data_IF_020708117843
#
_entry.id   IF_020708117843
#
_cell.length_a   1.000
_cell.length_b   1.000
_cell.length_c   1.000
_cell.angle_alpha   90.00
_cell.angle_beta   90.00
_cell.angle_gamma   90.00
#
_symmetry.space_group_name_H-M   'P 1'
#
loop_
_entity.id
_entity.type
_entity.pdbx_description
1 polymer ?
#
# COMPACT_ATOMS: atom_id res chain seq x y z
N UNK A 1 6.15 27.25 -2.16
CA UNK A 1 5.96 27.53 -1.04
C UNK A 1 5.91 26.10 0.02
N UNK A 2 7.24 25.93 1.25
CA UNK A 2 7.31 24.69 1.52
C UNK A 2 5.85 24.36 2.05
N UNK A 3 6.06 23.17 2.06
CA UNK A 3 5.19 22.24 2.41
C UNK A 3 4.93 22.26 4.03
N UNK A 4 3.71 22.04 4.66
CA UNK A 4 3.64 22.47 6.10
C UNK A 4 2.89 21.43 6.73
N UNK A 5 3.63 20.63 7.83
CA UNK A 5 3.34 19.15 8.23
C UNK A 5 3.09 19.22 10.08
N UNK A 6 2.07 18.91 10.44
CA UNK A 6 1.73 19.54 11.62
C UNK A 6 1.74 17.80 12.55
N UNK A 7 2.47 17.72 13.78
CA UNK A 7 2.80 16.45 14.16
C UNK A 7 2.44 16.61 15.57
N UNK A 8 1.28 16.02 16.04
CA UNK A 8 0.88 15.75 17.84
C UNK A 8 1.57 14.67 18.36
N UNK A 9 2.03 14.92 19.37
CA UNK A 9 3.16 14.00 19.93
C UNK A 9 3.47 13.89 21.59
N UNK A 10 2.88 13.61 22.30
CA UNK A 10 2.85 13.80 23.96
C UNK A 10 4.47 13.91 24.67
N UNK A 11 4.59 13.29 24.00
CA UNK A 11 6.62 13.07 24.58
C UNK A 11 7.19 14.17 23.93
N UNK A 12 7.37 14.47 24.71
CA UNK A 12 8.71 15.99 23.97
C UNK A 12 9.84 15.45 23.82
N UNK A 13 10.09 14.06 23.99
CA UNK A 13 11.87 13.48 23.46
C UNK A 13 11.54 13.20 22.14
N UNK A 14 10.16 12.17 22.09
CA UNK A 14 9.84 11.54 20.98
C UNK A 14 9.57 12.89 19.83
N UNK A 15 8.91 13.88 20.22
CA UNK A 15 8.21 14.74 19.37
C UNK A 15 9.86 15.72 18.79
N UNK A 16 10.51 15.72 19.62
CA UNK A 16 12.42 16.73 19.43
C UNK A 16 12.59 15.69 18.15
N UNK A 17 12.74 14.29 18.53
CA UNK A 17 13.64 13.42 17.79
C UNK A 17 12.80 13.52 16.28
N UNK A 18 11.53 13.39 16.11
CA UNK A 18 10.97 13.50 15.22
C UNK A 18 11.04 14.61 14.19
N UNK A 19 10.88 15.94 15.04
CA UNK A 19 11.49 17.27 14.64
C UNK A 19 12.58 17.25 13.88
N UNK A 20 13.37 17.50 14.69
CA UNK A 20 15.11 17.48 14.68
C UNK A 20 15.71 16.34 13.90
N UNK A 21 15.14 14.94 13.73
CA UNK A 21 15.52 13.87 13.11
C UNK A 21 15.04 13.58 11.25
N UNK A 22 13.89 14.60 11.49
CA UNK A 22 13.74 14.54 9.43
C UNK A 22 14.29 16.04 9.03
N UNK A 23 14.59 16.73 10.22
CA UNK A 23 15.17 17.85 9.30
C UNK A 23 17.11 17.43 8.73
N UNK A 24 17.40 16.51 9.92
CA UNK A 24 18.74 16.16 9.60
C UNK A 24 18.94 14.98 8.29
N UNK A 25 17.79 14.38 8.46
CA UNK A 25 17.54 13.59 7.10
C UNK A 25 17.44 14.59 5.65
N UNK A 26 17.32 15.33 6.18
CA UNK A 26 17.04 16.50 4.74
C UNK A 26 15.62 16.53 3.84
N UNK A 27 14.72 16.35 5.02
CA UNK A 27 13.16 16.90 4.65
C UNK A 27 13.11 17.99 4.07
N UNK A 28 12.76 17.95 2.50
CA UNK A 28 12.10 19.22 1.99
C UNK A 28 10.81 20.01 2.48
N UNK A 29 10.32 19.65 3.66
CA UNK A 29 8.81 20.07 4.52
C UNK A 29 9.27 20.59 5.44
N UNK A 30 8.39 22.06 6.20
CA UNK A 30 8.95 22.35 7.54
C UNK A 30 7.79 21.63 8.59
N UNK A 31 8.38 20.93 9.56
CA UNK A 31 7.61 20.26 10.77
C UNK A 31 7.32 21.07 11.83
N UNK A 32 6.19 21.02 12.15
CA UNK A 32 5.77 21.79 13.44
C UNK A 32 5.26 20.55 14.74
N UNK A 33 5.46 20.74 15.68
CA UNK A 33 5.26 19.78 17.21
C UNK A 33 4.18 20.50 17.96
N UNK A 34 2.73 19.84 18.29
CA UNK A 34 2.29 20.11 19.11
C UNK A 34 2.37 19.31 19.99
N UNK A 35 1.58 19.01 21.55
CA UNK A 35 2.02 18.02 22.36
C UNK A 35 0.61 17.31 22.78
N UNK A 36 -0.51 17.73 21.98
CA UNK A 36 -1.97 17.56 22.40
C UNK A 36 -2.47 17.38 21.44
N UNK A 37 -3.87 16.80 21.43
CA UNK A 37 -4.83 16.69 20.14
C UNK A 37 -5.70 18.43 20.30
N UNK A 38 -5.67 19.02 21.38
CA UNK A 38 -6.13 20.20 21.46
C UNK A 38 -5.37 21.06 21.03
N UNK A 39 -4.00 20.97 21.20
CA UNK A 39 -3.30 22.14 20.50
C UNK A 39 -3.41 21.90 19.24
N UNK A 40 -3.27 20.43 18.84
CA UNK A 40 -3.49 20.25 17.04
C UNK A 40 -4.24 21.26 16.45
N UNK A 41 -6.00 20.99 17.39
CA UNK A 41 -7.06 21.44 16.46
C UNK A 41 -6.90 23.20 16.62
N UNK A 42 -6.48 23.93 17.59
CA UNK A 42 -5.64 25.26 17.55
C UNK A 42 -5.46 25.36 16.49
N UNK A 43 -4.26 24.61 15.83
CA UNK A 43 -3.19 24.73 15.08
C UNK A 43 -4.06 24.94 13.70
N UNK A 44 -4.74 23.43 13.60
CA UNK A 44 -5.86 23.41 12.69
C UNK A 44 -6.72 24.36 11.62
N UNK A 45 -7.10 25.32 13.17
CA UNK A 45 -7.74 26.36 12.92
C UNK A 45 -7.37 28.07 12.21
N UNK A 46 -6.24 28.21 12.67
CA UNK A 46 -5.53 29.28 12.36
C UNK A 46 -4.74 29.17 11.08
N UNK A 47 -4.17 28.17 10.59
CA UNK A 47 -3.34 27.99 9.62
C UNK A 47 -3.39 26.39 8.95
N UNK A 48 -2.96 26.59 7.53
CA UNK A 48 -2.87 25.62 6.52
C UNK A 48 -2.16 24.63 6.82
N UNK A 49 -2.56 23.04 7.04
CA UNK A 49 -1.48 22.14 7.17
C UNK A 49 -1.15 21.39 5.75
N UNK A 50 -0.24 20.94 5.38
CA UNK A 50 -0.63 19.77 3.99
C UNK A 50 -0.84 18.07 4.67
N UNK A 51 -0.36 18.35 5.60
CA UNK A 51 -0.57 16.39 6.63
C UNK A 51 -0.52 17.30 7.71
N UNK A 52 -1.20 16.32 8.61
CA UNK A 52 -1.36 15.86 10.44
C UNK A 52 -0.53 14.78 10.36
N UNK A 53 0.62 14.56 11.02
CA UNK A 53 0.82 13.43 11.81
C UNK A 53 0.67 13.50 13.17
N UNK A 54 -0.10 11.70 14.09
CA UNK A 54 -0.31 12.33 15.19
C UNK A 54 -0.08 11.02 15.93
N UNK A 55 -0.10 10.83 16.90
CA UNK A 55 0.31 10.03 18.45
C UNK A 55 -1.44 9.23 18.81
N UNK A 56 -1.64 7.94 18.26
CA UNK A 56 -2.85 7.65 18.93
C UNK A 56 -3.01 7.58 19.84
N UNK A 57 -1.77 7.71 21.38
CA UNK A 57 -2.28 7.89 22.88
C UNK A 57 -1.92 9.14 23.54
N UNK A 58 -2.47 10.40 22.88
CA UNK A 58 -2.38 11.54 23.88
C UNK A 58 -3.83 12.00 25.34
N UNK A 59 -2.76 12.47 25.92
CA UNK A 59 -3.87 12.96 26.78
C UNK A 59 -5.06 13.82 26.33
N UNK A 60 -6.00 13.08 27.15
CA UNK A 60 -7.20 14.41 26.80
C UNK A 60 -7.93 13.47 25.81
N UNK A 61 -7.36 14.61 24.59
CA UNK A 61 -7.84 13.98 23.01
C UNK A 61 -6.81 12.88 22.64
N UNK A 62 -7.30 11.67 21.68
CA UNK A 62 -6.46 10.92 20.92
C UNK A 62 -6.04 11.32 19.38
N UNK A 63 -5.39 10.55 19.46
CA UNK A 63 -5.13 10.84 18.06
C UNK A 63 -6.51 10.27 16.86
N UNK A 64 -7.13 9.67 16.36
CA UNK A 64 -8.08 9.13 15.87
C UNK A 64 -9.36 10.24 16.71
N UNK A 65 -9.45 10.54 17.44
CA UNK A 65 -10.45 11.99 17.97
C UNK A 65 -10.31 13.25 17.19
N UNK A 66 -8.77 13.49 17.06
CA UNK A 66 -8.12 14.31 15.92
C UNK A 66 -7.97 14.35 15.03
N UNK A 67 -7.94 13.20 14.22
CA UNK A 67 -7.97 13.00 12.81
C UNK A 67 -9.58 13.18 12.69
N UNK A 68 -10.57 12.54 13.35
CA UNK A 68 -12.39 12.94 13.00
C UNK A 68 -12.68 14.09 13.13
N UNK A 69 -12.03 14.95 13.98
CA UNK A 69 -12.18 16.49 14.02
C UNK A 69 -11.28 17.04 12.91
N UNK A 70 -10.27 16.93 12.73
CA UNK A 70 -9.83 16.93 11.22
C UNK A 70 -10.42 16.86 9.70
N UNK A 71 -10.68 15.61 9.88
CA UNK A 71 -11.64 15.71 8.90
C UNK A 71 -13.22 15.90 8.89
N UNK A 72 -14.14 15.92 9.86
CA UNK A 72 -15.06 16.84 10.17
C UNK A 72 -14.87 18.63 9.29
N UNK A 73 -13.64 18.87 9.34
CA UNK A 73 -13.65 20.21 9.20
C UNK A 73 -12.71 20.20 7.86
N UNK A 74 -11.82 19.62 7.04
CA UNK A 74 -11.18 18.75 5.92
C UNK A 74 -11.35 17.46 5.91
N UNK A 75 -12.40 17.66 4.65
CA UNK A 75 -12.20 15.83 4.79
C UNK A 75 -11.30 15.30 3.41
N UNK A 76 -10.54 16.07 2.93
CA UNK A 76 -9.61 15.78 2.39
C UNK A 76 -8.51 15.97 2.73
N UNK A 77 -8.34 16.47 4.23
CA UNK A 77 -6.63 16.08 4.60
C UNK A 77 -6.34 14.76 4.91
N UNK A 78 -4.56 14.57 4.47
CA UNK A 78 -4.32 13.41 4.72
C UNK A 78 -3.52 13.48 6.39
N UNK A 79 -3.93 12.44 6.89
CA UNK A 79 -3.19 12.29 8.12
C UNK A 79 -2.44 11.05 8.16
N UNK A 80 -1.38 10.69 9.20
CA UNK A 80 -0.58 9.90 9.49
C UNK A 80 -0.88 9.97 10.84
N UNK A 81 -1.32 8.28 11.17
CA UNK A 81 -1.26 7.87 12.86
C UNK A 81 -0.62 6.97 13.22
N UNK A 82 0.25 7.74 14.29
CA UNK A 82 1.31 6.91 15.07
C UNK A 82 1.00 5.77 15.93
N UNK A 83 1.36 4.54 16.68
CA UNK A 83 0.77 4.01 17.92
C UNK A 83 1.74 2.87 18.24
N UNK A 84 1.76 2.78 19.60
CA UNK A 84 2.44 1.73 20.57
C UNK A 84 2.18 0.48 20.74
N UNK A 85 0.79 0.15 19.51
CA UNK A 85 0.60 -1.10 19.52
C UNK A 85 -0.96 -1.14 18.91
N UNK A 86 -0.68 -1.63 17.56
CA UNK A 86 -2.23 -2.06 16.34
C UNK A 86 -3.25 -2.68 17.42
N UNK A 87 -4.31 -2.16 17.97
CA UNK A 87 -5.39 -2.76 18.18
C UNK A 87 -6.28 -3.09 17.02
N UNK A 88 -6.85 -4.26 16.99
CA UNK A 88 -7.87 -4.50 15.72
C UNK A 88 -8.68 -3.11 15.58
N UNK A 89 -9.41 -2.94 16.84
CA UNK A 89 -10.04 -1.38 16.86
C UNK A 89 -9.65 -0.34 16.04
N UNK A 90 -8.38 0.05 16.57
CA UNK A 90 -7.48 1.30 16.25
C UNK A 90 -7.75 1.13 14.69
N UNK A 91 -6.92 0.24 14.39
CA UNK A 91 -7.16 -0.07 12.50
C UNK A 91 -8.25 0.11 11.87
N UNK A 92 -9.27 -0.32 12.58
CA UNK A 92 -11.00 -0.54 11.72
C UNK A 92 -11.23 0.74 12.03
N UNK A 93 -10.82 1.41 13.23
CA UNK A 93 -11.22 2.96 13.06
C UNK A 93 -10.34 4.37 12.21
N UNK A 94 -9.03 3.92 12.37
CA UNK A 94 -8.06 4.71 10.85
C UNK A 94 -8.99 4.27 9.71
N UNK A 95 -9.44 2.97 9.30
CA UNK A 95 -9.83 2.43 8.35
C UNK A 95 -11.00 3.83 7.62
N UNK A 96 -12.11 4.01 8.97
CA UNK A 96 -13.13 4.25 8.88
C UNK A 96 -13.04 6.00 8.57
N UNK A 97 -12.00 6.45 9.67
CA UNK A 97 -11.71 7.78 9.27
C UNK A 97 -10.70 8.17 7.65
N UNK A 98 -10.19 7.20 7.32
CA UNK A 98 -9.39 7.24 5.78
C UNK A 98 -8.45 7.62 6.39
N UNK A 99 -7.51 7.61 6.94
CA UNK A 99 -6.07 7.68 7.37
C UNK A 99 -5.23 7.40 6.23
N UNK A 100 -4.06 8.32 5.97
CA UNK A 100 -3.88 7.91 4.56
C UNK A 100 -2.65 6.77 4.99
N UNK A 101 -1.66 6.61 6.02
CA UNK A 101 -0.99 5.58 6.78
C UNK A 101 -0.82 5.43 7.93
N UNK A 102 -0.79 3.94 8.34
CA UNK A 102 -0.94 4.10 10.00
C UNK A 102 1.01 3.40 10.25
N UNK A 103 1.29 3.82 11.36
CA UNK A 103 2.76 3.34 11.94
C UNK A 103 2.55 2.73 12.89
N UNK A 104 3.46 1.68 13.76
CA UNK A 104 3.82 1.43 14.75
C UNK A 104 5.24 1.82 15.13
N UNK A 105 5.23 2.02 16.88
CA UNK A 105 5.75 2.72 17.66
C UNK A 105 6.80 1.35 18.09
N UNK A 106 8.12 1.38 18.61
CA UNK A 106 9.07 2.27 17.83
C UNK A 106 9.22 1.78 16.08
N UNK A 107 9.56 3.11 15.27
CA UNK A 107 9.63 3.30 13.90
C UNK A 107 11.50 3.99 13.74
N UNK A 108 11.98 3.73 12.85
CA UNK A 108 13.16 4.55 11.98
C UNK A 108 12.14 6.23 11.30
N UNK A 109 13.17 7.04 12.09
CA UNK A 109 12.92 8.31 11.26
C UNK A 109 12.93 8.54 9.68
N UNK A 110 13.81 7.49 9.35
CA UNK A 110 13.55 7.36 7.74
C UNK A 110 12.62 6.73 6.69
N UNK A 111 11.87 6.12 7.61
CA UNK A 111 10.67 5.24 7.41
C UNK A 111 9.35 6.39 7.83
N UNK A 112 9.30 7.42 8.87
CA UNK A 112 8.70 8.17 8.85
C UNK A 112 8.62 9.14 8.21
N UNK A 113 10.56 9.53 8.01
CA UNK A 113 9.92 10.99 6.57
C UNK A 113 9.62 10.26 5.15
N UNK A 114 9.79 8.71 4.58
CA UNK A 114 9.19 8.53 3.65
C UNK A 114 7.75 8.46 3.58
N UNK A 115 7.00 7.96 4.03
CA UNK A 115 5.51 8.10 4.45
C UNK A 115 5.11 9.63 4.38
N UNK A 116 5.75 10.71 5.10
CA UNK A 116 5.28 11.86 4.64
C UNK A 116 5.69 12.38 3.33
N UNK A 117 6.83 12.16 2.74
CA UNK A 117 7.27 12.60 1.65
C UNK A 117 6.06 12.01 0.32
N UNK A 118 5.76 10.92 0.44
CA UNK A 118 4.51 10.12 -0.49
C UNK A 118 3.27 10.71 -0.24
N UNK A 119 2.79 11.07 1.02
CA UNK A 119 1.70 11.60 1.69
C UNK A 119 1.72 13.02 0.92
N UNK A 120 2.40 13.71 0.62
CA UNK A 120 2.84 14.85 0.50
C UNK A 120 2.83 14.98 -1.13
N UNK A 121 3.14 13.90 -1.55
CA UNK A 121 3.50 13.96 -2.76
C UNK A 121 1.73 13.82 -3.64
N UNK A 122 1.08 12.82 -2.84
CA UNK A 122 -0.50 12.38 -2.99
C UNK A 122 -1.07 13.79 -2.93
N UNK A 123 -1.30 14.56 -2.00
CA UNK A 123 -2.48 15.90 -2.24
C UNK A 123 -1.61 17.03 -3.61
N UNK A 124 -0.68 16.98 -4.40
CA UNK A 124 -0.62 17.67 -5.13
C UNK A 124 -1.14 17.41 -6.26
N UNK A 125 -2.22 16.08 -6.92
CA UNK A 125 -2.76 16.00 -7.75
C UNK A 125 -1.90 15.66 -8.97
N UNK A 126 -0.55 14.76 -8.20
CA UNK A 126 0.43 13.69 -8.88
C UNK A 126 0.68 12.84 -8.02
N UNK A 127 0.59 11.42 -8.65
CA UNK A 127 1.23 10.12 -8.29
C UNK A 127 2.88 10.79 -8.03
N UNK A 128 3.76 10.26 -7.22
CA UNK A 128 5.34 10.83 -6.67
C UNK A 128 6.02 10.68 -7.76
N UNK A 129 6.10 12.12 -8.70
CA UNK A 129 7.37 12.45 -9.76
C UNK A 129 8.61 12.30 -8.90
N UNK A 130 9.38 11.04 -9.56
CA UNK A 130 10.95 11.27 -9.21
C UNK A 130 11.49 11.94 -10.70
N UNK A 131 12.51 12.96 -10.48
CA UNK A 131 12.67 13.86 -11.16
C UNK A 131 12.69 13.32 -12.74
N UNK A 132 12.63 14.04 -13.71
CA UNK A 132 12.90 14.50 -14.96
C UNK A 132 11.90 15.47 -15.66
N UNK A 133 12.09 16.32 -16.12
CA UNK A 133 11.34 17.64 -17.41
C UNK A 133 11.14 16.34 -18.50
N UNK A 134 9.68 16.08 -18.36
CA UNK A 134 8.67 16.56 -19.89
C UNK A 134 7.26 16.12 -18.93
N UNK A 135 5.96 16.54 -19.42
CA UNK A 135 5.13 15.84 -19.23
C UNK A 135 4.41 14.97 -19.57
N UNK A 136 4.85 14.12 -17.95
CA UNK A 136 4.41 12.21 -18.13
C UNK A 136 2.87 12.25 -17.79
N UNK A 137 2.08 12.13 -18.40
CA UNK A 137 0.88 11.68 -18.40
C UNK A 137 0.43 10.34 -18.05
N UNK A 138 1.29 9.50 -17.64
CA UNK A 138 1.66 8.43 -17.19
C UNK A 138 0.24 8.08 -16.30
N UNK A 139 -0.42 7.19 -16.62
CA UNK A 139 -1.81 6.94 -15.86
C UNK A 139 -1.16 5.83 -14.62
N UNK A 140 -2.24 6.10 -13.36
CA UNK A 140 -1.55 5.42 -11.75
C UNK A 140 -2.76 4.54 -11.90
N UNK A 141 -2.18 3.64 -11.30
CA UNK A 141 -3.11 1.95 -11.22
C UNK A 141 -3.03 1.53 -9.43
N UNK A 142 -3.84 1.45 -8.84
CA UNK A 142 -4.14 0.84 -7.82
C UNK A 142 -4.18 -0.98 -8.09
N UNK A 143 -3.06 -1.27 -7.36
CA UNK A 143 -3.32 -2.77 -7.97
C UNK A 143 -3.13 -3.22 -6.59
N UNK A 144 -3.94 -4.50 -6.12
CA UNK A 144 -3.77 -5.70 -4.78
C UNK A 144 -3.39 -6.95 -5.31
N UNK A 145 -2.31 -6.95 -4.40
CA UNK A 145 -1.70 -8.36 -4.17
C UNK A 145 -2.67 -9.45 -3.34
N UNK A 146 -3.22 -10.30 -3.62
CA UNK A 146 -4.02 -11.69 -3.18
C UNK A 146 -3.23 -12.67 -2.78
N UNK A 147 -3.93 -13.75 -1.80
CA UNK A 147 -2.67 -14.82 -1.51
C UNK A 147 -2.65 -15.00 -0.35
N UNK A 148 -1.85 -16.19 0.25
CA UNK A 148 -2.01 -16.48 1.58
C UNK A 148 -0.61 -15.64 2.35
N UNK A 149 -0.64 -15.84 3.78
CA UNK A 149 0.42 -15.96 4.13
C UNK A 149 2.14 -16.77 3.45
N UNK A 150 3.02 -15.89 4.37
CA UNK A 150 4.31 -16.29 3.59
C UNK A 150 4.24 -16.75 1.83
N UNK A 151 3.63 -16.37 1.24
CA UNK A 151 3.45 -16.98 -0.58
C UNK A 151 4.43 -15.84 -0.97
N UNK A 152 5.00 -15.28 -0.39
CA UNK A 152 6.23 -14.15 -0.83
C UNK A 152 5.28 -12.83 -1.70
N UNK A 153 4.19 -12.10 -1.53
CA UNK A 153 3.76 -10.96 -2.08
C UNK A 153 4.82 -9.59 -1.52
N UNK A 154 5.01 -9.53 -0.29
CA UNK A 154 5.72 -8.30 0.57
C UNK A 154 7.11 -8.77 -0.29
N UNK A 155 7.38 -9.70 -0.46
CA UNK A 155 9.13 -10.10 -1.21
C UNK A 155 9.07 -9.75 -2.37
N UNK A 156 7.86 -9.98 -3.08
CA UNK A 156 7.85 -9.62 -4.46
C UNK A 156 8.00 -7.91 -4.91
N UNK A 157 6.96 -6.99 -3.70
CA UNK A 157 7.18 -6.04 -4.04
C UNK A 157 8.52 -5.35 -3.82
N UNK A 158 9.14 -5.71 -2.70
CA UNK A 158 10.20 -5.49 -2.73
C UNK A 158 11.75 -5.62 -3.47
N UNK A 159 11.38 -6.99 -4.07
CA UNK A 159 12.44 -7.07 -4.98
C UNK A 159 11.87 -5.95 -6.22
N UNK A 160 10.62 -6.00 -6.32
CA UNK A 160 10.52 -5.10 -7.44
C UNK A 160 11.12 -3.65 -7.37
N UNK A 161 11.01 -2.83 -6.05
CA UNK A 161 11.31 -1.74 -5.67
C UNK A 161 13.01 -1.69 -5.53
N UNK A 162 13.69 -2.56 -5.35
CA UNK A 162 14.96 -2.76 -4.88
C UNK A 162 15.70 -3.26 -5.45
N UNK A 163 15.12 -4.02 -6.86
CA UNK A 163 16.28 -5.26 -7.56
C UNK A 163 17.17 -6.32 -6.27
N UNK A 164 16.79 -6.17 -5.02
CA UNK A 164 17.26 -7.32 -4.19
C UNK A 164 16.22 -8.13 -3.44
N UNK A 165 16.89 -9.23 -3.01
CA UNK A 165 16.05 -10.19 -2.53
C UNK A 165 16.69 -9.95 -0.48
N UNK A 166 15.47 -9.80 -0.07
CA UNK A 166 15.25 -9.43 1.15
C UNK A 166 15.11 -10.94 2.37
N UNK A 167 15.98 -11.14 2.89
CA UNK A 167 15.80 -13.11 3.28
C UNK A 167 14.89 -12.76 4.91
N UNK A 168 14.59 -11.67 5.41
CA UNK A 168 13.88 -10.62 6.71
C UNK A 168 12.83 -11.98 6.84
N UNK A 169 12.56 -12.65 7.33
CA UNK A 169 11.23 -13.59 7.36
C UNK A 169 9.58 -12.86 8.26
N UNK A 170 9.85 -11.00 8.63
CA UNK A 170 8.95 -10.66 9.08
C UNK A 170 8.05 -11.14 8.46
N UNK A 171 6.78 -11.42 9.16
CA UNK A 171 5.29 -11.22 8.80
C UNK A 171 4.40 -9.72 8.26
N UNK A 172 3.85 -9.76 7.55
CA UNK A 172 3.26 -8.65 7.22
C UNK A 172 1.72 -8.57 7.92
N UNK A 173 1.75 -7.37 9.06
CA UNK A 173 1.21 -6.85 10.13
C UNK A 173 0.48 -5.87 9.22
N UNK A 174 -0.92 -5.89 9.09
CA UNK A 174 -2.16 -5.01 8.37
C UNK A 174 -1.87 -4.60 6.88
N UNK A 175 -1.87 -3.62 6.59
CA UNK A 175 -1.69 -3.44 5.10
C UNK A 175 -0.28 -2.50 4.91
N UNK A 176 0.51 -2.53 3.81
CA UNK A 176 1.29 -1.24 3.33
C UNK A 176 1.28 -1.30 1.43
N UNK A 177 1.53 0.02 0.92
CA UNK A 177 1.63 -0.03 -0.07
C UNK A 177 2.78 0.88 -0.97
N UNK A 178 3.39 0.29 -1.96
CA UNK A 178 4.77 0.77 -2.45
C UNK A 178 4.19 1.34 -4.26
N UNK A 179 5.01 2.24 -4.51
CA UNK A 179 4.61 3.13 -5.74
C UNK A 179 5.78 2.26 -6.76
N UNK A 180 5.60 2.62 -7.72
CA UNK A 180 6.79 1.76 -9.14
C UNK A 180 5.91 1.86 -10.42
N UNK A 181 6.94 2.61 -10.85
CA UNK A 181 6.71 3.01 -12.54
C UNK A 181 7.35 2.31 -13.43
N UNK A 182 6.22 1.28 -14.01
CA UNK A 182 6.24 0.54 -15.03
C UNK A 182 6.48 0.92 -16.68
N UNK A 183 7.28 0.16 -17.51
CA UNK A 183 6.96 0.57 -18.54
C UNK A 183 6.21 -0.46 -18.98
N UNK A 184 4.80 -1.02 -19.53
CA UNK A 184 4.09 -1.92 -20.22
C UNK A 184 4.32 -1.73 -21.93
N UNK A 185 4.07 -2.80 -22.10
CA UNK A 185 4.17 -2.89 -23.77
C UNK A 185 3.04 -1.73 -24.40
N UNK A 186 2.05 -1.40 -23.61
CA UNK A 186 0.86 -0.59 -23.91
C UNK A 186 1.15 0.95 -23.38
N UNK A 187 1.93 1.28 -22.64
CA UNK A 187 2.32 2.66 -22.04
C UNK A 187 3.04 2.56 -20.98
N UNK A 188 3.63 3.90 -20.37
CA UNK A 188 4.24 3.96 -19.39
C UNK A 188 3.05 3.99 -18.23
N UNK A 189 3.15 3.50 -16.81
CA UNK A 189 2.09 3.99 -15.84
C UNK A 189 3.09 3.63 -14.66
N UNK A 190 2.40 4.21 -13.38
CA UNK A 190 2.86 3.95 -12.37
C UNK A 190 1.71 3.27 -11.18
N UNK A 191 2.08 2.41 -10.58
CA UNK A 191 1.34 1.17 -9.90
C UNK A 191 1.49 1.85 -8.66
N UNK A 192 0.24 1.50 -7.87
CA UNK A 192 0.10 1.50 -6.75
C UNK A 192 -0.01 0.17 -5.80
N UNK A 193 0.97 -0.48 -4.88
CA UNK A 193 0.86 -1.74 -5.32
C UNK A 193 0.53 -1.63 -3.85
N UNK A 194 -0.71 -2.60 -2.98
CA UNK A 194 -1.25 -2.91 -2.07
C UNK A 194 -0.73 -4.25 -1.08
N UNK A 195 0.23 -4.09 -0.47
CA UNK A 195 0.64 -5.76 0.26
C UNK A 195 -0.36 -5.41 1.02
N UNK A 196 -1.48 -6.87 0.72
CA UNK A 196 -2.56 -7.03 1.92
C UNK A 196 -1.83 -8.36 2.60
N UNK A 197 -2.39 -8.20 4.07
CA UNK A 197 -1.77 -9.62 4.32
C UNK A 197 -2.98 -10.57 4.28
N UNK A 198 -2.03 -11.81 4.04
CA UNK A 198 -2.54 -12.78 3.08
C UNK A 198 -3.27 -14.05 4.67
N UNK A 199 -2.97 -13.44 6.40
CA UNK A 199 -3.50 -14.20 7.25
C UNK A 199 -4.81 -14.65 7.64
N UNK A 200 -6.08 -15.14 7.73
CA UNK A 200 -6.92 -15.57 7.78
C UNK A 200 -7.87 -14.89 8.77
N UNK A 201 -7.42 -14.50 10.12
CA UNK A 201 -7.67 -13.24 11.11
C UNK A 201 -7.63 -11.65 10.48
N UNK A 202 -7.29 -11.47 9.22
CA UNK A 202 -7.35 -9.97 8.79
C UNK A 202 -8.83 -10.32 7.39
N UNK A 203 -8.72 -11.42 7.24
CA UNK A 203 -9.83 -11.59 6.37
C UNK A 203 -11.39 -10.44 6.11
N UNK A 204 -11.74 -10.07 7.45
CA UNK A 204 -13.10 -9.00 7.28
C UNK A 204 -12.04 -7.80 7.08
N UNK A 205 -11.49 -7.68 7.90
CA UNK A 205 -10.55 -5.98 7.62
C UNK A 205 -9.58 -5.43 5.85
N UNK A 206 -9.43 -6.93 5.08
CA UNK A 206 -8.49 -6.98 4.21
C UNK A 206 -9.63 -6.59 2.86
N UNK A 207 -10.71 -6.59 2.92
CA UNK A 207 -11.48 -6.50 1.37
C UNK A 207 -12.01 -5.11 1.23
N UNK A 208 -11.77 -3.65 2.56
CA UNK A 208 -11.48 -2.62 2.11
C UNK A 208 -10.58 -2.28 0.67
N UNK A 209 -9.22 -2.68 1.23
CA UNK A 209 -8.55 -2.59 0.54
C UNK A 209 -8.53 -2.99 -1.29
N UNK A 210 -9.35 -3.82 -1.16
CA UNK A 210 -9.62 -4.63 -3.23
C UNK A 210 -10.38 -3.37 -3.45
N UNK A 211 -10.83 -2.36 -2.71
CA UNK A 211 -12.05 -1.69 -3.58
C UNK A 211 -11.21 -0.20 -4.56
N UNK A 212 -11.35 -0.15 -5.43
CA UNK A 212 -10.75 0.46 -6.35
C UNK A 212 -9.37 0.15 -7.32
N UNK A 213 -9.03 -1.17 -6.91
CA UNK A 213 -8.27 -1.69 -7.98
C UNK A 213 -8.39 -2.10 -9.05
N UNK A 214 -7.44 -1.86 -9.88
CA UNK A 214 -7.74 -2.07 -11.48
C UNK A 214 -7.30 -3.20 -12.26
N UNK A 215 -6.43 -3.86 -11.45
CA UNK A 215 -5.94 -5.04 -11.78
C UNK A 215 -5.29 -5.84 -10.46
N UNK A 216 -5.54 -7.01 -9.95
CA UNK A 216 -5.46 -7.95 -9.02
C UNK A 216 -4.31 -9.00 -9.22
N UNK A 217 -3.14 -9.29 -8.47
CA UNK A 217 -1.91 -10.47 -8.50
C UNK A 217 -2.54 -11.59 -7.63
N UNK A 218 -2.85 -12.14 -7.79
CA UNK A 218 -2.73 -13.71 -7.08
C UNK A 218 -1.05 -14.28 -6.76
N UNK A 219 -1.02 -14.72 -5.92
CA UNK A 219 0.32 -15.46 -5.61
C UNK A 219 0.32 -16.57 -4.76
N UNK A 220 0.46 -17.82 -5.46
CA UNK A 220 1.37 -18.88 -4.33
C UNK A 220 2.21 -19.52 -4.76
N UNK A 221 3.03 -20.22 -3.39
CA UNK A 221 4.16 -20.32 -3.26
C UNK A 221 4.12 -22.02 -4.01
N UNK A 222 5.29 -22.08 -5.27
CA UNK A 222 5.56 -23.18 -6.04
C UNK A 222 5.39 -23.97 -4.72
N UNK A 223 5.66 -24.41 -3.78
CA UNK A 223 6.59 -25.33 -2.61
C UNK A 223 4.89 -25.75 -2.02
N UNK A 224 4.17 -24.84 -1.75
CA UNK A 224 2.74 -25.13 -0.93
C UNK A 224 1.80 -25.28 -1.79
N UNK A 225 1.37 -26.55 -1.54
CA UNK A 225 -0.23 -26.81 -2.60
C UNK A 225 -0.74 -26.32 -2.34
N UNK A 226 -1.22 -26.08 -0.82
CA UNK A 226 -2.30 -25.20 -0.14
C UNK A 226 -2.32 -24.05 -0.65
N UNK A 227 -1.53 -23.23 -0.49
CA UNK A 227 -1.70 -21.99 -0.83
C UNK A 227 -1.91 -21.83 -2.47
N UNK A 228 -1.61 -22.65 -3.05
CA UNK A 228 -2.47 -22.65 -4.79
C UNK A 228 -3.74 -23.10 -4.63
N UNK A 229 -4.27 -24.56 -4.02
CA UNK A 229 -5.84 -24.50 -3.61
C UNK A 229 -6.53 -23.40 -3.23
N UNK A 230 -6.21 -22.39 -2.24
CA UNK A 230 -6.97 -21.60 -1.80
C UNK A 230 -7.01 -20.33 -2.87
N UNK A 231 -6.01 -20.14 -4.09
CA UNK A 231 -6.05 -19.29 -4.85
C UNK A 231 -7.66 -19.31 -5.47
N UNK A 232 -8.35 -19.84 -5.15
CA UNK A 232 -10.11 -20.14 -5.55
C UNK A 232 -11.26 -19.51 -4.57
N UNK A 233 -10.31 -19.30 -3.05
CA UNK A 233 -11.19 -18.43 -2.57
C UNK A 233 -10.51 -17.05 -2.06
N UNK A 234 -9.50 -17.04 -2.40
CA UNK A 234 -8.84 -15.75 -3.16
C UNK A 234 -9.75 -14.55 -4.11
N UNK A 235 -9.40 -15.88 -5.12
CA UNK A 235 -10.31 -15.10 -6.78
C UNK A 235 -11.69 -14.75 -6.15
N UNK A 236 -12.62 -15.77 -5.55
CA UNK A 236 -14.25 -15.44 -5.23
C UNK A 236 -14.14 -14.64 -4.19
N UNK A 237 -13.75 -14.09 -3.50
CA UNK A 237 -13.82 -13.28 -2.64
C UNK A 237 -13.15 -11.86 -3.41
N UNK A 238 -12.45 -11.84 -3.83
CA UNK A 238 -12.14 -10.52 -4.75
C UNK A 238 -12.90 -10.19 -5.43
N UNK A 239 -13.41 -11.37 -6.21
CA UNK A 239 -14.59 -11.01 -7.36
C UNK A 239 -16.01 -10.71 -6.75
N UNK A 240 -16.20 -10.78 -5.32
CA UNK A 240 -17.52 -10.81 -4.62
C UNK A 240 -17.60 -9.31 -4.28
N UNK A 241 -16.44 -8.51 -4.43
CA UNK A 241 -16.66 -6.90 -3.89
C UNK A 241 -16.19 -6.16 -5.64
N UNK A 242 -15.42 -7.23 -6.23
CA UNK A 242 -14.93 -6.46 -7.64
C UNK A 242 -15.33 -7.87 -8.96
N UNK A 243 -16.43 -7.68 -9.38
CA UNK A 243 -16.64 -8.52 -10.51
C UNK A 243 -16.19 -8.46 -11.84
N UNK A 244 -15.67 -7.52 -11.64
CA UNK A 244 -15.08 -7.19 -13.26
C UNK A 244 -13.70 -7.18 -13.24
N UNK A 245 -13.03 -7.02 -11.90
CA UNK A 245 -11.17 -6.82 -11.76
C UNK A 245 -10.86 -7.52 -12.22
N UNK A 246 -9.63 -7.26 -13.60
CA UNK A 246 -8.72 -8.62 -14.61
C UNK A 246 -8.01 -9.11 -13.29
N UNK A 247 -7.28 -9.96 -13.45
CA UNK A 247 -6.61 -11.23 -12.28
C UNK A 247 -5.52 -11.68 -13.17
N UNK A 248 -3.84 -11.42 -13.09
CA UNK A 248 -2.94 -12.14 -12.93
C UNK A 248 -2.53 -13.01 -11.95
N UNK A 249 -1.87 -14.13 -11.96
CA UNK A 249 -1.55 -15.29 -11.34
C UNK A 249 0.07 -15.23 -11.19
N UNK A 250 0.66 -15.50 -10.47
CA UNK A 250 1.69 -15.80 -10.24
C UNK A 250 2.10 -17.26 -9.54
N UNK A 251 3.18 -18.62 -9.53
CA UNK A 251 3.53 -18.78 -8.99
C UNK A 251 4.82 -18.78 -8.15
N UNK A 252 5.34 -17.99 -6.57
CA UNK A 252 6.63 -17.41 -6.34
C UNK A 252 7.17 -18.96 -6.07
N UNK A 253 8.84 -18.61 -5.43
CA UNK A 253 9.55 -19.49 -5.05
C UNK A 253 9.74 -20.65 -6.11
N UNK A 254 9.95 -20.59 -7.56
CA UNK A 254 10.27 -21.55 -8.39
C UNK A 254 11.77 -22.07 -8.22
N UNK A 255 12.92 -20.86 -7.88
CA UNK A 255 13.94 -21.50 -7.51
C UNK A 255 14.26 -22.23 -6.47
N UNK A 256 13.29 -22.73 -5.36
CA UNK A 256 12.98 -23.86 -4.47
C UNK A 256 12.66 -25.23 -5.69
N UNK A 257 12.20 -26.49 -4.91
CA UNK A 257 11.49 -27.13 -5.39
C UNK A 257 10.59 -27.25 -5.58
N UNK A 258 9.32 -28.25 -6.02
CA UNK A 258 7.98 -28.02 -6.81
C UNK A 258 6.87 -29.07 -5.59
N UNK A 259 5.73 -28.48 -5.88
CA UNK A 259 4.72 -29.49 -5.21
C UNK A 259 3.65 -29.42 -5.83
N UNK A 260 3.34 -28.04 -7.09
CA UNK A 260 2.35 -27.65 -8.01
C UNK A 260 3.20 -27.45 -9.27
N UNK A 261 2.85 -28.28 -10.57
CA UNK A 261 3.72 -28.08 -11.51
C UNK A 261 3.10 -27.15 -12.56
N UNK A 262 4.32 -26.69 -13.62
CA UNK A 262 3.86 -25.82 -14.37
C UNK A 262 2.76 -25.93 -15.00
N UNK A 263 2.44 -27.16 -15.42
CA UNK A 263 1.10 -27.34 -16.02
C UNK A 263 -0.43 -27.30 -15.93
N UNK A 264 -0.09 -28.14 -14.64
CA UNK A 264 -1.26 -27.43 -13.57
C UNK A 264 -1.64 -26.21 -13.01
N UNK A 265 -0.83 -25.44 -12.91
CA UNK A 265 -0.81 -24.22 -12.43
C UNK A 265 -1.48 -23.14 -13.86
N UNK A 266 -0.69 -23.50 -14.81
CA UNK A 266 -1.08 -23.20 -16.39
C UNK A 266 -2.57 -23.38 -16.80
N UNK A 267 -2.84 -24.72 -16.35
CA UNK A 267 -4.22 -24.99 -16.19
C UNK A 267 -5.80 -24.56 -16.01
N UNK A 268 -5.07 -24.11 -14.74
CA UNK A 268 -5.69 -23.14 -14.30
C UNK A 268 -6.00 -21.72 -14.21
N UNK A 269 -4.76 -21.35 -14.44
CA UNK A 269 -4.78 -19.87 -15.27
C UNK A 269 -5.59 -19.92 -16.45
N UNK A 270 -5.13 -21.42 -17.32
CA UNK A 270 -6.37 -20.81 -18.61
C UNK A 270 -7.67 -21.59 -18.11
N UNK A 271 -8.52 -21.68 -17.88
CA UNK A 271 -9.62 -22.33 -17.02
C UNK A 271 -10.44 -20.86 -17.00
N UNK A 272 -9.47 -19.85 -16.15
CA UNK A 272 -10.00 -18.55 -15.84
C UNK A 272 -9.81 -17.26 -16.68
N UNK A 273 -8.77 -17.66 -17.53
CA UNK A 273 -8.89 -16.94 -18.97
C UNK A 273 -7.92 -15.83 -18.27
N UNK A 274 -6.80 -15.74 -18.05
CA UNK A 274 -6.52 -14.79 -16.87
C UNK A 274 -4.71 -15.37 -17.45
N UNK A 275 -3.49 -14.33 -17.47
CA UNK A 275 -1.96 -14.65 -17.35
C UNK A 275 -1.46 -14.82 -16.13
N UNK A 276 -0.63 -16.01 -16.44
CA UNK A 276 0.19 -17.06 -15.07
C UNK A 276 1.76 -16.50 -15.56
N UNK A 277 2.23 -16.47 -14.52
CA UNK A 277 3.63 -16.45 -14.35
C UNK A 277 4.72 -16.85 -13.26
N UNK A 278 5.29 -17.95 -13.91
CA UNK A 278 6.29 -18.46 -12.82
C UNK A 278 7.18 -17.31 -12.01
N UNK A 279 7.59 -17.00 -11.11
CA UNK A 279 8.06 -16.02 -10.65
C UNK A 279 9.36 -16.15 -9.25
N UNK A 280 10.62 -15.92 -8.98
CA UNK A 280 11.39 -15.81 -8.16
C UNK A 280 11.98 -14.95 -7.55
N UNK A 281 11.60 -14.04 -5.95
CA UNK A 281 12.30 -13.24 -5.41
C UNK A 281 13.41 -13.47 -5.75
N UNK A 282 14.23 -14.04 -4.90
CA UNK A 282 15.48 -14.53 -5.24
C UNK A 282 16.60 -13.99 -6.26
N UNK A 283 16.00 -14.66 -7.47
CA UNK A 283 16.78 -14.50 -8.50
C UNK A 283 16.55 -13.62 -9.29
N UNK A 284 15.14 -12.92 -9.09
CA UNK A 284 14.37 -12.08 -9.62
C UNK A 284 13.62 -11.95 -10.97
N UNK A 285 13.90 -14.20 -11.42
CA UNK A 285 12.98 -13.96 -12.49
C UNK A 285 11.55 -13.63 -13.04
N UNK A 286 10.68 -13.10 -13.98
CA UNK A 286 9.80 -12.83 -14.19
C UNK A 286 9.11 -11.72 -13.07
N UNK A 287 9.89 -11.55 -12.09
CA UNK A 287 9.19 -10.19 -11.09
C UNK A 287 8.55 -9.06 -12.10
N UNK A 288 9.27 -8.44 -13.00
CA UNK A 288 8.94 -7.50 -13.88
C UNK A 288 7.82 -8.10 -14.49
N UNK A 289 7.60 -9.11 -15.11
CA UNK A 289 6.90 -9.16 -16.44
C UNK A 289 6.02 -9.62 -15.08
N UNK A 290 5.24 -10.00 -14.07
CA UNK A 290 4.33 -10.02 -13.36
C UNK A 290 3.41 -8.68 -13.72
N UNK A 291 4.08 -7.82 -12.51
CA UNK A 291 3.99 -6.25 -12.28
C UNK A 291 3.52 -5.48 -13.85
N UNK A 292 4.76 -5.84 -14.88
CA UNK A 292 4.01 -5.46 -16.42
C UNK A 292 2.44 -5.34 -17.06
N UNK A 293 2.40 -7.17 -16.56
CA UNK A 293 0.94 -7.73 -16.92
C UNK A 293 -0.08 -7.00 -16.65
N UNK A 294 -0.24 -7.09 -14.88
CA UNK A 294 -0.88 -6.03 -14.11
C UNK A 294 -1.22 -4.71 -14.60
N UNK A 295 -0.35 -3.60 -14.82
CA UNK A 295 -0.41 -2.54 -16.10
C UNK A 295 -1.09 -2.64 -16.63
N UNK A 296 -0.94 -3.72 -17.89
CA UNK A 296 -1.29 -4.00 -19.16
C UNK A 296 -2.95 -4.34 -19.05
N UNK A 297 -2.75 -5.42 -17.98
CA UNK A 297 -4.56 -5.84 -17.47
C UNK A 297 -5.52 -4.50 -16.93
N UNK A 298 -4.32 -3.46 -16.29
CA UNK A 298 -5.10 -2.17 -15.77
C UNK A 298 -5.92 -1.32 -16.78
N UNK A 299 -4.35 -1.07 -17.35
CA UNK A 299 -4.77 -0.23 -18.82
C UNK A 299 -6.12 -0.84 -19.87
N UNK A 300 -5.91 -1.83 -20.33
CA UNK A 300 -6.80 -2.75 -21.25
C UNK A 300 -8.60 -2.28 -20.54
N UNK A 301 -8.55 -2.32 -19.23
CA UNK A 301 -9.79 -1.94 -18.63
C UNK A 301 -10.48 -0.52 -18.49
N UNK A 302 -9.47 0.31 -18.47
CA UNK A 302 -9.76 1.67 -18.75
C UNK A 302 -10.14 2.42 -20.51
N UNK A 303 -9.59 1.84 -21.43
CA UNK A 303 -9.84 1.83 -22.72
C UNK A 303 -10.97 1.42 -23.09
N UNK A 304 -11.88 0.22 -22.41
CA UNK A 304 -12.42 -0.13 -22.67
C UNK A 304 -13.85 -0.32 -21.56
N UNK A 305 -14.26 0.63 -21.23
CA UNK A 305 -15.29 1.00 -20.14
C UNK A 305 -16.93 -0.17 -20.82
N UNK A 306 -16.89 -0.45 -21.93
CA UNK A 306 -18.11 -1.15 -22.49
C UNK A 306 -17.75 -3.08 -21.67
N UNK A 307 -16.78 -3.13 -21.31
CA UNK A 307 -17.17 -4.70 -20.36
C UNK A 307 -17.42 -4.45 -18.71
N UNK A 308 -17.23 -3.51 -18.41
CA UNK A 308 -18.28 -3.14 -17.45
C UNK A 308 -19.95 -3.04 -17.50
N UNK A 309 -20.34 -2.89 -18.38
CA UNK A 309 -21.78 -3.15 -18.77
C UNK A 309 -21.92 -4.24 -19.74
N UNK A 310 -22.15 -5.40 -19.63
CA UNK A 310 -23.22 -6.12 -19.77
C UNK A 310 -23.26 -7.27 -18.91
N UNK A 311 -24.91 -7.48 -18.70
CA UNK A 311 -25.49 -8.32 -18.11
C UNK A 311 -25.26 -8.68 -16.79
#
# INVERSE_FOLDING_TARGET
MKKRVLVAEDDINVAFLIKDGLADLGADFDVETVSSGEEALAKIDQDKWDLVVTDHRMPGMTGLELIEALKQKVPAALSILMTAYGSEDVELAAQRLNVYHYMTKPFPLVDLKRVIEQALAYKAGGEPSSGSNEKDTSPTFKITLGGDGNVGKTTLIKRLCTGRFDASRVMTIGVDFHLYDVQSQNQAARLIVWDVSGQPHFAFTRRAFYRGSKAVGLVYNAMDRQSFERLHEWHHEIRSILPNVPFVIAGNKVDLGRQVSTEEASALAQSWNVPFFETSCLTGANVDEFFKALADAATRRIMNPSFSRRD
#
